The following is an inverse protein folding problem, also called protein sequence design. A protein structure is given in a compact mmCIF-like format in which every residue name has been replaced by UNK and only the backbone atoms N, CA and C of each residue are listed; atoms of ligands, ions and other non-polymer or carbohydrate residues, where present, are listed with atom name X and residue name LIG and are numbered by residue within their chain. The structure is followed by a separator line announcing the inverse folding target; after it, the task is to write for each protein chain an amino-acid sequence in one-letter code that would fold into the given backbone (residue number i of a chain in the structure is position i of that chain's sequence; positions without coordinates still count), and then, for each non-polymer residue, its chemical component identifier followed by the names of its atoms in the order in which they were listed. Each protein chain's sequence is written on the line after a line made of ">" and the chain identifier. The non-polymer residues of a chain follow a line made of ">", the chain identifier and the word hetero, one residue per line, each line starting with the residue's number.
data_IF_056810980603
#
_entry.id   IF_056810980603
#
_cell.length_a   1.000
_cell.length_b   1.000
_cell.length_c   1.000
_cell.angle_alpha   90.00
_cell.angle_beta   90.00
_cell.angle_gamma   90.00
#
_symmetry.space_group_name_H-M   'P 1'
#
loop_
_entity.id
_entity.type
_entity.pdbx_description
1 polymer ?
#
# COMPACT_ATOMS: atom_id res chain seq x y z
N UNK A 1 -23.99 -8.88 1.80
CA UNK A 1 -25.52 -7.70 0.96
C UNK A 1 -26.05 -7.88 2.69
N UNK A 2 -27.43 -6.84 2.73
CA UNK A 2 -27.66 -6.64 4.03
C UNK A 2 -27.28 -6.59 5.12
N UNK A 3 -26.37 -6.20 5.59
CA UNK A 3 -25.47 -6.19 6.14
C UNK A 3 -26.44 -4.82 7.67
N UNK A 4 -27.40 -3.93 7.11
CA UNK A 4 -28.35 -3.22 8.27
C UNK A 4 -29.64 -3.80 7.74
N UNK A 5 -30.66 -3.39 9.05
CA UNK A 5 -31.86 -3.73 9.17
C UNK A 5 -32.67 -3.28 7.32
N UNK A 6 -32.68 -2.62 7.30
CA UNK A 6 -33.03 -2.14 6.09
C UNK A 6 -32.59 -2.61 4.82
N UNK A 7 -31.48 -2.96 4.31
CA UNK A 7 -30.58 -3.35 3.55
C UNK A 7 -31.35 -5.22 3.91
N UNK A 8 -31.03 -5.55 4.69
CA UNK A 8 -31.84 -7.20 4.92
C UNK A 8 -33.21 -7.18 4.21
N UNK A 9 -33.78 -6.26 4.87
CA UNK A 9 -35.56 -6.00 4.07
C UNK A 9 -35.18 -5.98 2.39
N UNK A 10 -34.42 -5.11 1.97
CA UNK A 10 -34.32 -4.64 0.81
C UNK A 10 -33.52 -6.28 0.13
N UNK A 11 -33.12 -7.26 0.41
CA UNK A 11 -32.27 -8.29 -0.28
C UNK A 11 -34.02 -9.47 0.05
N UNK A 12 -34.64 -9.82 1.29
CA UNK A 12 -35.62 -10.40 1.01
C UNK A 12 -36.14 -10.18 0.27
N UNK A 13 -36.78 -8.82 -0.66
CA UNK A 13 -37.47 -8.71 -1.82
C UNK A 13 -36.94 -8.83 -3.01
N UNK A 14 -35.96 -8.69 -2.87
CA UNK A 14 -35.10 -8.68 -4.36
C UNK A 14 -34.87 -10.57 -4.84
N UNK A 15 -34.86 -11.19 -3.88
CA UNK A 15 -33.75 -12.79 -3.89
C UNK A 15 -34.75 -13.24 -3.43
N UNK A 16 -35.87 -13.37 -3.19
CA UNK A 16 -37.25 -14.49 -2.06
C UNK A 16 -36.28 -15.80 -1.06
N UNK A 17 -34.79 -14.76 -1.25
CA UNK A 17 -33.72 -15.92 0.23
C UNK A 17 -34.14 -15.27 1.16
N UNK A 18 -33.98 -16.07 2.39
CA UNK A 18 -33.36 -16.02 3.50
C UNK A 18 -32.39 -15.45 4.01
N UNK A 19 -32.32 -13.71 4.19
CA UNK A 19 -31.34 -12.93 5.13
C UNK A 19 -30.38 -13.88 6.30
N UNK A 20 -29.82 -14.14 5.91
CA UNK A 20 -28.77 -14.74 7.00
C UNK A 20 -28.68 -13.70 7.65
N UNK A 21 -28.51 -13.72 9.09
CA UNK A 21 -27.93 -12.87 9.79
C UNK A 21 -26.74 -12.23 9.54
N UNK A 22 -26.42 -11.40 9.74
CA UNK A 22 -24.39 -10.74 9.12
C UNK A 22 -23.95 -10.80 10.37
N UNK A 23 -23.97 -11.03 11.68
CA UNK A 23 -23.04 -11.79 12.47
C UNK A 23 -22.15 -12.98 12.26
N UNK A 24 -23.65 -13.79 11.55
CA UNK A 24 -23.04 -15.51 11.24
C UNK A 24 -22.43 -15.35 9.85
N UNK A 25 -22.29 -14.65 9.53
CA UNK A 25 -21.66 -14.42 7.90
C UNK A 25 -20.06 -13.87 8.33
N UNK A 26 -20.00 -13.04 9.20
CA UNK A 26 -19.12 -12.67 10.16
C UNK A 26 -18.08 -13.54 10.25
N UNK A 27 -19.18 -14.80 11.38
CA UNK A 27 -18.21 -15.58 11.85
C UNK A 27 -17.54 -16.67 11.44
N UNK A 28 -18.56 -16.95 10.47
CA UNK A 28 -17.76 -17.64 8.78
C UNK A 28 -16.98 -17.38 7.97
N UNK A 29 -16.99 -15.95 8.04
CA UNK A 29 -15.86 -15.39 6.73
C UNK A 29 -14.24 -15.39 7.89
N UNK A 30 -14.20 -15.39 8.92
CA UNK A 30 -13.57 -15.17 9.93
C UNK A 30 -12.89 -16.55 10.28
N UNK A 31 -13.87 -17.64 10.26
CA UNK A 31 -13.68 -18.96 10.19
C UNK A 31 -12.11 -19.50 9.50
N UNK A 32 -13.12 -18.88 8.22
CA UNK A 32 -12.19 -19.43 6.99
C UNK A 32 -10.93 -18.75 6.47
N UNK A 33 -11.04 -17.75 7.14
CA UNK A 33 -10.01 -16.60 6.84
C UNK A 33 -10.51 -16.03 5.43
N UNK A 34 -11.84 -16.24 5.20
CA UNK A 34 -12.13 -15.04 4.00
C UNK A 34 -12.28 -13.60 4.15
N UNK A 35 -11.98 -12.86 3.46
CA UNK A 35 -11.42 -11.39 3.61
C UNK A 35 -13.44 -10.27 2.97
N UNK A 36 -13.80 -9.80 3.69
CA UNK A 36 -14.79 -9.09 3.72
C UNK A 36 -14.79 -7.27 3.01
N UNK A 37 -14.96 -7.37 2.33
CA UNK A 37 -14.53 -6.44 2.16
C UNK A 37 -16.15 -4.66 2.23
N UNK A 38 -15.76 -4.00 2.67
CA UNK A 38 -16.78 -2.81 3.02
C UNK A 38 -17.53 -2.37 2.00
N UNK A 39 -16.65 -1.99 0.40
CA UNK A 39 -17.11 -1.63 -0.86
C UNK A 39 -16.69 -2.39 -1.71
N UNK A 40 -17.12 -2.06 -3.25
CA UNK A 40 -17.00 -2.58 -4.04
C UNK A 40 -15.40 -2.53 -4.27
N UNK A 41 -14.87 -1.27 -4.48
CA UNK A 41 -13.65 -0.55 -4.95
C UNK A 41 -12.64 -0.99 -3.76
N UNK A 42 -12.82 -1.45 -2.31
CA UNK A 42 -12.17 -2.01 -1.52
C UNK A 42 -11.68 -3.55 -2.35
N UNK A 43 -12.49 -4.51 -2.64
CA UNK A 43 -12.98 -5.78 -2.99
C UNK A 43 -12.20 -5.82 -3.93
N UNK A 44 -12.42 -4.97 -5.39
CA UNK A 44 -11.16 -4.23 -6.50
C UNK A 44 -10.14 -4.53 -6.03
N UNK A 45 -10.06 -3.85 -5.21
CA UNK A 45 -8.44 -3.29 -5.07
C UNK A 45 -8.10 -4.64 -4.35
N UNK A 46 -8.50 -5.36 -3.30
CA UNK A 46 -7.76 -6.31 -2.67
C UNK A 46 -7.73 -7.62 -3.50
N UNK A 47 -8.62 -7.86 -4.46
CA UNK A 47 -8.59 -8.82 -5.82
C UNK A 47 -7.32 -8.44 -6.70
N UNK A 48 -7.54 -7.16 -7.22
CA UNK A 48 -6.06 -6.75 -7.71
C UNK A 48 -4.55 -6.78 -7.05
N UNK A 49 -4.69 -6.75 -5.66
CA UNK A 49 -3.03 -6.72 -5.02
C UNK A 49 -2.62 -8.68 -5.20
N UNK A 50 -4.32 -9.51 -4.62
CA UNK A 50 -4.03 -10.54 -4.43
C UNK A 50 -3.48 -11.48 -6.29
N UNK A 51 -3.98 -10.82 -7.20
CA UNK A 51 -3.01 -11.21 -8.67
C UNK A 51 -1.91 -10.87 -8.89
N UNK A 52 -1.26 -10.10 -7.72
CA UNK A 52 0.09 -9.78 -7.94
C UNK A 52 1.22 -10.45 -7.19
N UNK A 53 0.37 -11.84 -6.70
CA UNK A 53 0.99 -12.65 -5.77
C UNK A 53 1.61 -12.95 -4.93
N UNK A 54 1.98 -11.74 -4.13
CA UNK A 54 2.99 -10.74 -3.41
C UNK A 54 2.10 -10.53 -1.85
N UNK A 55 1.74 -11.16 -0.71
CA UNK A 55 1.27 -10.86 0.27
C UNK A 55 2.18 -10.12 1.62
N UNK A 56 2.16 -9.15 2.41
CA UNK A 56 2.68 -9.05 3.16
C UNK A 56 2.78 -10.09 4.65
N UNK A 57 3.80 -10.65 4.96
CA UNK A 57 3.75 -11.67 6.31
C UNK A 57 3.15 -11.51 7.38
N UNK A 58 2.98 -10.08 7.51
CA UNK A 58 2.93 -9.18 8.95
C UNK A 58 1.80 -7.80 9.17
N UNK A 59 1.87 -7.34 9.72
CA UNK A 59 0.89 -5.96 9.51
C UNK A 59 1.91 -4.92 9.67
N UNK A 60 3.18 -4.93 9.81
CA UNK A 60 3.82 -3.85 10.14
C UNK A 60 4.29 -3.09 8.74
N UNK A 61 3.88 -2.11 8.70
CA UNK A 61 4.26 -1.24 7.17
C UNK A 61 5.29 0.03 7.41
N UNK A 62 5.73 -0.20 6.67
CA UNK A 62 6.63 1.06 6.10
C UNK A 62 6.08 2.24 5.26
N UNK A 63 6.16 3.28 5.82
CA UNK A 63 5.64 4.42 4.77
C UNK A 63 6.84 5.04 4.17
N UNK A 64 6.78 5.52 2.92
CA UNK A 64 7.91 6.44 2.30
C UNK A 64 6.91 6.81 1.51
N UNK A 65 7.51 8.71 1.75
CA UNK A 65 6.22 9.63 0.73
C UNK A 65 7.03 10.98 0.67
N UNK A 66 6.92 11.28 -0.79
CA UNK A 66 7.34 13.32 -0.51
C UNK A 66 6.54 13.91 -0.05
N UNK A 67 5.94 13.66 0.42
CA UNK A 67 4.91 14.65 1.03
C UNK A 67 4.74 13.92 2.65
N UNK A 68 5.30 15.00 3.63
CA UNK A 68 4.82 14.88 4.95
C UNK A 68 2.94 15.07 5.33
N UNK A 69 2.46 15.67 4.93
CA UNK A 69 0.84 15.88 4.74
C UNK A 69 0.76 14.06 4.62
N UNK A 70 0.74 13.28 2.96
CA UNK A 70 0.15 12.42 2.69
C UNK A 70 0.71 11.60 3.75
N UNK A 71 2.16 11.24 4.29
CA UNK A 71 2.67 10.06 4.93
C UNK A 71 1.80 10.00 6.18
N UNK A 72 1.72 11.14 6.56
CA UNK A 72 0.43 11.19 8.07
C UNK A 72 -1.09 10.41 7.63
N UNK A 73 -1.83 11.27 7.16
CA UNK A 73 -2.54 10.20 6.04
C UNK A 73 -2.38 8.99 6.09
N UNK A 74 -1.41 8.54 5.19
CA UNK A 74 -1.24 6.94 4.79
C UNK A 74 -1.35 6.30 6.27
N UNK A 75 -0.58 6.86 7.56
CA UNK A 75 -0.05 6.11 8.86
C UNK A 75 -1.37 6.27 9.85
N UNK A 76 -2.65 7.26 9.24
CA UNK A 76 -3.78 7.17 10.01
C UNK A 76 -4.52 6.23 9.21
N UNK A 77 -5.13 6.12 7.83
CA UNK A 77 -5.46 5.02 7.37
C UNK A 77 -4.85 3.78 7.30
N UNK A 78 -3.68 3.24 6.85
CA UNK A 78 -3.00 2.13 8.33
C UNK A 78 -3.68 1.69 9.34
N UNK A 79 -3.67 2.84 10.57
CA UNK A 79 -4.01 2.21 11.68
C UNK A 79 -5.50 1.83 11.82
N UNK A 80 -6.37 2.54 10.57
CA UNK A 80 -7.77 2.29 10.58
C UNK A 80 -7.84 0.51 10.25
N UNK A 81 -7.24 0.19 9.17
CA UNK A 81 -7.10 -0.97 8.38
C UNK A 81 -6.38 -1.94 9.03
N UNK A 82 -6.12 -1.51 10.54
CA UNK A 82 -5.20 -2.63 11.67
C UNK A 82 -4.12 -3.03 11.02
N UNK A 83 -2.82 -2.03 10.33
CA UNK A 83 -1.38 -2.32 10.35
C UNK A 83 -0.92 -1.34 11.16
N UNK A 84 0.40 -2.09 11.58
CA UNK A 84 0.90 -1.75 12.68
C UNK A 84 2.22 -0.46 11.56
N UNK A 85 2.12 0.60 12.69
CA UNK A 85 3.65 1.60 12.02
C UNK A 85 4.50 2.09 13.24
N UNK A 86 5.74 0.74 12.99
CA UNK A 86 6.48 0.60 13.98
C UNK A 86 7.41 2.05 13.34
N UNK A 87 8.19 2.74 14.53
CA UNK A 87 8.87 3.43 14.78
C UNK A 87 10.12 2.88 14.18
N UNK A 88 10.53 3.45 13.23
CA UNK A 88 11.86 3.22 12.64
C UNK A 88 13.18 2.92 14.00
N UNK A 89 14.40 2.29 14.11
CA UNK A 89 15.81 1.99 14.85
C UNK A 89 16.27 3.18 14.39
N UNK A 90 16.61 3.79 15.94
CA UNK A 90 17.52 5.08 16.10
C UNK A 90 18.45 5.02 14.37
N UNK A 91 19.50 3.65 14.62
CA UNK A 91 20.57 4.07 13.50
C UNK A 91 20.05 3.74 12.16
N UNK A 92 18.63 3.31 12.08
CA UNK A 92 18.29 3.39 10.54
C UNK A 92 18.32 4.47 10.44
N UNK A 93 17.40 5.93 11.71
CA UNK A 93 17.07 6.44 11.57
C UNK A 93 18.48 7.96 10.85
N UNK A 94 19.19 7.70 11.35
CA UNK A 94 20.23 8.09 11.69
C UNK A 94 21.12 7.78 10.42
N UNK A 95 20.92 6.43 9.89
CA UNK A 95 21.49 6.65 8.66
C UNK A 95 20.82 7.54 7.07
N UNK A 96 19.34 7.22 7.15
CA UNK A 96 18.49 7.67 6.48
C UNK A 96 19.33 9.38 6.42
N UNK A 97 18.94 9.89 7.50
CA UNK A 97 19.83 11.25 8.23
C UNK A 97 20.85 11.79 7.21
N UNK A 98 21.72 10.68 7.46
CA UNK A 98 23.07 11.11 6.60
C UNK A 98 22.96 11.29 4.87
N UNK A 99 21.65 10.50 4.32
CA UNK A 99 21.44 10.95 2.87
C UNK A 99 20.46 11.89 2.90
N UNK A 100 19.49 11.90 3.61
CA UNK A 100 18.68 13.50 3.61
C UNK A 100 18.38 14.04 4.60
N UNK A 101 19.80 15.11 5.02
CA UNK A 101 19.40 15.80 6.23
C UNK A 101 18.27 16.04 6.70
N UNK A 102 17.12 16.80 5.99
CA UNK A 102 15.67 17.41 6.15
C UNK A 102 14.60 16.17 6.11
N UNK A 103 15.19 14.73 5.89
CA UNK A 103 13.53 14.26 5.86
C UNK A 103 12.94 13.68 7.28
N UNK A 104 12.17 13.50 7.31
CA UNK A 104 11.03 12.56 8.61
C UNK A 104 11.48 11.58 8.57
N UNK A 105 11.99 10.88 10.01
CA UNK A 105 12.99 9.69 9.73
C UNK A 105 12.31 8.98 10.73
N UNK A 106 10.72 9.00 11.38
CA UNK A 106 10.36 8.15 12.01
C UNK A 106 9.75 6.86 11.52
N UNK A 107 8.49 7.13 10.39
CA UNK A 107 7.68 6.27 9.74
C UNK A 107 6.03 7.43 10.16
N UNK A 108 5.93 7.86 9.31
CA UNK A 108 6.27 7.75 7.87
C UNK A 108 7.71 8.13 7.61
N UNK A 109 8.34 7.87 6.64
CA UNK A 109 9.83 8.76 6.30
C UNK A 109 9.07 9.39 5.02
N UNK A 110 9.08 11.08 5.17
CA UNK A 110 9.23 11.74 4.21
C UNK A 110 10.30 12.26 3.96
N UNK A 111 10.74 12.01 2.57
CA UNK A 111 11.60 12.35 1.66
C UNK A 111 11.89 13.48 1.19
N UNK A 112 10.65 14.10 1.28
CA UNK A 112 10.70 15.08 0.66
C UNK A 112 10.49 15.73 -0.81
N UNK A 113 10.85 16.59 -1.09
CA UNK A 113 11.08 17.34 -2.24
C UNK A 113 12.52 16.71 -3.10
N UNK A 114 13.53 16.23 -2.18
CA UNK A 114 14.74 15.98 -2.68
C UNK A 114 15.06 14.49 -3.49
N UNK A 115 13.34 14.02 -3.76
CA UNK A 115 13.30 12.89 -4.99
C UNK A 115 13.81 13.68 -6.26
N UNK A 116 13.03 15.05 -6.31
CA UNK A 116 12.67 15.56 -7.43
C UNK A 116 14.45 15.82 -8.38
N UNK A 117 15.17 16.38 -7.25
CA UNK A 117 16.20 16.61 -7.57
C UNK A 117 17.30 15.24 -7.64
N UNK A 118 17.31 14.47 -6.93
CA UNK A 118 17.93 13.14 -6.81
C UNK A 118 17.05 11.65 -6.80
N UNK A 119 16.72 11.54 -8.25
CA UNK A 119 15.32 10.16 -7.69
C UNK A 119 15.97 9.13 -6.88
N UNK A 120 17.23 8.70 -6.77
CA UNK A 120 18.16 7.44 -6.66
C UNK A 120 17.90 7.92 -4.63
N UNK A 121 17.05 8.52 -4.16
CA UNK A 121 17.35 8.36 -2.78
C UNK A 121 15.86 7.80 -2.64
N UNK A 122 14.70 7.36 -3.51
CA UNK A 122 13.72 6.88 -3.51
C UNK A 122 13.83 5.16 -3.36
N UNK A 123 14.95 4.63 -4.31
CA UNK A 123 15.13 3.35 -3.60
C UNK A 123 16.14 2.93 -2.68
N UNK A 124 17.22 3.90 -2.74
CA UNK A 124 18.00 3.74 -1.14
C UNK A 124 17.33 3.69 0.11
N UNK A 125 16.15 4.41 -0.04
CA UNK A 125 15.03 4.60 1.25
C UNK A 125 14.45 3.27 1.04
N UNK A 126 13.68 2.74 0.20
CA UNK A 126 12.87 1.85 0.18
C UNK A 126 13.87 0.26 0.72
N UNK A 127 15.61 0.49 0.30
CA UNK A 127 16.70 -0.73 0.51
C UNK A 127 16.14 -0.90 2.05
N UNK A 128 16.67 0.16 2.26
CA UNK A 128 16.68 0.79 4.25
C UNK A 128 15.42 -0.09 5.03
N UNK A 129 14.38 0.32 4.36
CA UNK A 129 12.84 0.48 4.85
C UNK A 129 13.06 -1.59 4.86
N UNK A 130 13.37 -1.89 3.95
CA UNK A 130 13.07 -3.40 4.14
C UNK A 130 14.28 -4.45 4.18
N UNK A 131 15.50 -3.60 4.58
CA UNK A 131 16.39 -4.62 5.04
C UNK A 131 17.09 -4.46 5.87
N UNK A 132 16.66 -3.34 6.93
CA UNK A 132 17.04 -2.55 8.21
C UNK A 132 15.88 -2.57 9.37
N UNK A 133 14.65 -2.60 8.86
CA UNK A 133 13.59 -3.07 9.75
C UNK A 133 12.51 -4.00 9.71
N UNK A 134 11.97 -4.23 10.74
CA UNK A 134 11.00 -5.36 11.03
C UNK A 134 9.50 -5.30 10.05
N UNK A 135 9.51 -4.16 9.05
CA UNK A 135 8.25 -3.75 8.32
C UNK A 135 8.26 -5.08 7.20
N UNK A 136 6.52 -5.66 7.11
CA UNK A 136 6.72 -6.60 6.06
C UNK A 136 6.15 -6.02 4.80
N UNK A 137 6.02 -4.81 4.37
CA UNK A 137 5.21 -3.99 3.27
C UNK A 137 5.96 -2.67 3.72
N UNK A 138 6.10 -2.16 2.20
CA UNK A 138 6.40 -0.43 1.98
C UNK A 138 4.93 0.01 1.15
N UNK A 139 4.47 0.83 1.91
CA UNK A 139 3.62 1.62 1.17
C UNK A 139 4.61 2.96 0.51
N UNK A 140 4.37 3.93 -0.45
CA UNK A 140 5.08 4.63 -1.13
C UNK A 140 4.10 5.28 -2.34
N UNK A 141 3.95 6.92 -1.57
CA UNK A 141 3.55 7.64 -2.17
C UNK A 141 4.61 8.69 -2.66
N UNK A 142 4.58 8.63 -4.23
CA UNK A 142 5.34 9.57 -5.05
C UNK A 142 4.30 10.51 -5.75
N UNK A 143 4.39 11.77 -6.19
CA UNK A 143 3.52 12.56 -6.81
C UNK A 143 3.58 12.57 -8.64
N UNK A 144 3.00 12.77 -9.14
CA UNK A 144 2.59 12.18 -10.65
C UNK A 144 3.99 12.67 -11.44
N UNK A 145 4.68 11.22 -11.92
CA UNK A 145 5.29 11.09 -12.84
C UNK A 145 4.63 11.23 -14.06
N UNK A 146 3.78 11.20 -14.13
CA UNK A 146 2.76 11.32 -15.01
C UNK A 146 2.54 11.54 -16.62
N UNK A 147 3.94 12.32 -16.49
CA UNK A 147 3.58 13.39 -17.90
C UNK A 147 5.01 12.48 -18.76
N UNK A 148 6.20 12.51 -17.93
CA UNK A 148 8.03 11.60 -17.92
C UNK A 148 7.80 10.21 -18.28
N UNK A 149 7.84 9.54 -19.36
CA UNK A 149 8.04 8.35 -19.71
C UNK A 149 9.56 7.71 -19.36
N UNK A 150 10.58 8.72 -19.25
CA UNK A 150 11.43 9.06 -18.79
C UNK A 150 12.13 8.40 -17.70
N UNK A 151 11.45 9.28 -16.49
CA UNK A 151 11.18 9.17 -15.21
C UNK A 151 10.84 7.99 -14.99
N UNK A 152 9.18 7.91 -15.36
CA UNK A 152 8.47 6.23 -15.18
C UNK A 152 10.03 4.80 -15.56
N UNK A 153 10.40 5.11 -16.95
CA UNK A 153 11.76 4.04 -17.00
C UNK A 153 12.83 3.70 -16.32
N UNK A 154 13.36 4.62 -15.41
CA UNK A 154 14.38 5.07 -14.43
C UNK A 154 13.59 4.70 -13.11
N UNK A 155 12.28 4.76 -12.68
CA UNK A 155 11.88 4.45 -11.67
C UNK A 155 11.70 3.01 -11.41
N UNK A 156 10.81 2.65 -12.34
CA UNK A 156 10.38 1.05 -12.71
C UNK A 156 12.00 0.08 -12.43
N UNK A 157 13.13 0.41 -13.39
CA UNK A 157 14.35 -0.28 -13.32
C UNK A 157 14.53 -0.47 -11.87
N UNK A 158 14.80 1.13 -10.94
CA UNK A 158 15.25 1.28 -9.50
C UNK A 158 14.37 0.16 -8.72
N UNK A 159 13.14 -0.05 -9.23
CA UNK A 159 12.15 -0.65 -8.55
C UNK A 159 12.46 -2.47 -8.62
N UNK A 160 12.62 -2.63 -9.74
CA UNK A 160 12.57 -3.93 -10.49
C UNK A 160 13.71 -4.79 -9.26
N UNK A 161 15.32 -3.84 -9.83
CA UNK A 161 16.10 -3.94 -8.65
C UNK A 161 16.13 -4.53 -6.93
N UNK A 162 15.14 -3.85 -6.55
CA UNK A 162 14.63 -4.00 -5.24
C UNK A 162 13.68 -5.34 -5.09
N UNK A 163 12.98 -5.64 -6.07
CA UNK A 163 11.92 -6.67 -6.15
C UNK A 163 13.11 -7.93 -5.99
N UNK A 164 13.64 -7.70 -7.08
CA UNK A 164 14.46 -9.00 -7.69
C UNK A 164 15.60 -9.72 -5.78
N UNK A 165 15.89 -8.41 -5.33
CA UNK A 165 16.20 -8.66 -3.71
C UNK A 165 15.55 -9.08 -2.78
N UNK A 166 14.45 -8.57 -2.83
CA UNK A 166 13.50 -8.60 -1.77
C UNK A 166 11.68 -9.59 -2.11
N UNK A 167 11.73 -10.52 -3.08
CA UNK A 167 10.65 -10.86 -3.39
C UNK A 167 9.35 -11.44 -2.82
N UNK A 168 9.86 -11.53 -1.36
CA UNK A 168 8.73 -11.76 -0.51
C UNK A 168 8.02 -10.42 0.25
N UNK A 169 8.29 -9.20 -0.18
CA UNK A 169 8.25 -8.27 0.25
C UNK A 169 7.12 -7.36 -0.79
N UNK A 170 6.03 -7.08 0.07
CA UNK A 170 5.09 -5.87 -0.94
C UNK A 170 5.40 -4.82 -0.97
N UNK A 171 5.28 -4.40 -2.00
CA UNK A 171 5.10 -2.83 -3.04
C UNK A 171 3.98 -2.60 -2.89
N UNK A 172 3.54 -1.19 -2.55
CA UNK A 172 2.33 -0.82 -2.89
C UNK A 172 2.40 1.24 -3.55
N UNK A 173 2.38 1.41 -4.46
CA UNK A 173 2.97 2.44 -5.21
C UNK A 173 1.31 3.16 -5.15
N UNK A 174 1.75 4.42 -4.42
CA UNK A 174 0.28 5.57 -4.67
C UNK A 174 0.69 6.09 -5.93
N UNK A 175 0.90 6.18 -7.41
CA UNK A 175 1.41 6.87 -8.11
C UNK A 175 0.45 7.08 -9.22
N UNK A 176 0.63 8.67 -9.88
CA UNK A 176 -0.49 8.69 -11.04
C UNK A 176 0.32 8.86 -11.65
N UNK A 177 -0.05 8.35 -13.28
CA UNK A 177 0.60 7.82 -14.02
C UNK A 177 -0.42 7.29 -15.57
N UNK A 178 0.17 7.21 -16.47
CA UNK A 178 -1.07 7.06 -17.58
C UNK A 178 -1.00 5.44 -17.71
N UNK A 179 -2.45 4.74 -18.02
CA UNK A 179 -2.32 3.39 -17.96
C UNK A 179 -1.75 2.21 -18.95
N UNK A 180 -1.05 2.70 -19.89
CA UNK A 180 -0.13 2.31 -20.27
C UNK A 180 1.44 2.25 -19.64
N UNK A 181 1.71 3.27 -18.95
CA UNK A 181 2.92 3.12 -17.86
C UNK A 181 2.82 2.06 -16.51
N UNK A 182 1.55 2.49 -15.97
CA UNK A 182 1.08 1.51 -15.02
C UNK A 182 1.13 0.05 -15.28
N UNK A 183 0.87 0.02 -16.46
CA UNK A 183 0.44 -1.88 -16.95
C UNK A 183 1.94 -2.09 -16.86
N UNK A 184 3.42 -1.39 -17.27
CA UNK A 184 4.54 -1.95 -17.13
C UNK A 184 4.79 -1.89 -15.97
N UNK A 185 4.34 -1.28 -15.15
CA UNK A 185 4.78 -1.84 -13.46
C UNK A 185 3.73 -2.70 -12.63
N UNK A 186 2.56 -3.11 -13.39
CA UNK A 186 1.82 -4.38 -13.22
C UNK A 186 2.69 -5.55 -13.34
N UNK A 187 3.20 -5.53 -15.04
CA UNK A 187 3.89 -6.76 -15.50
C UNK A 187 5.05 -6.67 -14.59
N UNK A 188 5.29 -6.11 -14.07
CA UNK A 188 6.73 -6.14 -13.34
C UNK A 188 6.22 -6.77 -11.87
N UNK A 189 5.03 -6.76 -11.06
CA UNK A 189 4.17 -7.44 -10.06
C UNK A 189 4.00 -6.30 -9.13
N UNK A 190 4.38 -5.13 -9.44
CA UNK A 190 3.91 -3.90 -8.42
C UNK A 190 2.52 -3.73 -8.89
N UNK A 191 1.80 -3.26 -7.42
CA UNK A 191 0.10 -2.77 -7.05
C UNK A 191 0.64 -1.31 -7.46
N UNK A 192 0.09 -0.48 -8.40
CA UNK A 192 -0.27 0.98 -8.75
C UNK A 192 -1.73 1.17 -8.24
N UNK A 193 -1.82 2.37 -7.32
CA UNK A 193 -2.97 2.77 -7.00
C UNK A 193 -2.73 4.62 -7.15
N UNK A 194 -4.09 4.93 -7.97
CA UNK A 194 -4.23 6.74 -7.73
C UNK A 194 -4.37 7.55 -6.67
N UNK A 195 -4.78 6.68 -5.42
CA UNK A 195 -4.89 7.25 -4.37
C UNK A 195 -4.33 6.64 -2.80
N UNK A 196 -4.08 7.57 -1.85
CA UNK A 196 -2.73 6.77 -0.82
C UNK A 196 -4.24 6.05 -0.17
N UNK A 197 -5.40 5.95 0.23
CA UNK A 197 -6.30 5.29 1.10
C UNK A 197 -6.33 3.54 0.21
N UNK A 198 -6.90 3.54 -1.24
CA UNK A 198 -5.82 2.68 -1.77
C UNK A 198 -5.40 1.46 -1.87
N UNK A 199 -4.18 2.55 -1.88
CA UNK A 199 -2.41 1.29 -1.84
C UNK A 199 -2.31 1.32 -0.52
N UNK A 200 -2.89 1.78 0.58
CA UNK A 200 -2.54 1.00 1.97
C UNK A 200 -3.80 0.18 1.82
N UNK A 201 -5.36 0.21 1.78
CA UNK A 201 -5.83 -0.77 2.06
C UNK A 201 -5.90 -2.10 1.58
N UNK A 202 -5.18 -2.22 0.20
CA UNK A 202 -4.86 -3.28 -0.61
C UNK A 202 -3.82 -3.86 -0.06
N UNK A 203 -2.65 -3.55 1.45
CA UNK A 203 -1.99 -4.16 1.82
C UNK A 203 -2.42 -4.55 3.44
N UNK A 204 -3.89 -4.49 3.60
CA UNK A 204 -4.27 -4.87 4.34
C UNK A 204 -5.03 -6.18 4.73
N UNK A 205 -5.33 -6.86 4.01
CA UNK A 205 -6.57 -7.29 2.97
C UNK A 205 -6.17 -9.03 3.20
#
# INVERSE_FOLDING_TARGET
>A
MGRTEVGAEAAKSHTASIAVPDMVIDALFNQYGVYRANTTDEMMDIAYACQMGVFPKGRKLGILSISGGVGVQMADLAIKYGLEIPALPKNVQQKIRKILPFAGVRNPVDITAAAMEDPSVIPITHEILLNETDCDAVATFLTPVSGDHQTADILLHMFEKIKERKPDKAISLNIIMPPDVAKRYEDKGFTVFDTPDRAVAALAG
#
